data_IF_294939021829
#
_entry.id   IF_294939021829
#
_cell.length_a   1.000
_cell.length_b   1.000
_cell.length_c   1.000
_cell.angle_alpha   90.00
_cell.angle_beta   90.00
_cell.angle_gamma   90.00
#
_symmetry.space_group_name_H-M   'P 1'
#
loop_
_entity.id
_entity.type
_entity.pdbx_description
1 polymer ?
#
# COMPACT_ATOMS: atom_id res chain seq x y z
N UNK A 1 8.65 1.00 -12.81
CA UNK A 1 8.77 1.99 -13.75
C UNK A 1 8.52 3.33 -12.23
N UNK A 2 9.32 4.44 -12.89
CA UNK A 2 9.16 5.75 -12.43
C UNK A 2 7.78 6.67 -12.38
N UNK A 3 7.49 7.51 -11.95
CA UNK A 3 6.32 7.97 -11.90
C UNK A 3 6.38 9.13 -13.81
N UNK A 4 7.60 9.90 -13.76
CA UNK A 4 7.62 10.78 -14.40
C UNK A 4 8.04 10.10 -15.78
N UNK A 5 8.53 8.63 -15.94
CA UNK A 5 8.63 7.82 -17.40
C UNK A 5 7.24 8.09 -18.24
N UNK A 6 7.56 8.43 -19.11
CA UNK A 6 6.76 8.03 -20.61
C UNK A 6 5.82 7.09 -20.72
N UNK A 7 6.30 5.87 -20.46
CA UNK A 7 5.53 4.76 -20.18
C UNK A 7 4.55 4.75 -19.34
N UNK A 8 4.92 5.48 -17.56
CA UNK A 8 3.58 5.64 -17.25
C UNK A 8 2.82 6.57 -17.40
N UNK A 9 2.97 7.38 -18.48
CA UNK A 9 2.36 8.81 -18.13
C UNK A 9 1.39 8.17 -19.85
N UNK A 10 1.85 7.79 -20.90
CA UNK A 10 1.35 7.01 -22.20
C UNK A 10 0.61 6.41 -21.86
N UNK A 11 1.26 5.13 -21.38
CA UNK A 11 0.27 3.20 -21.59
C UNK A 11 -0.11 2.90 -20.20
N UNK A 12 0.73 3.09 -19.10
CA UNK A 12 0.31 2.66 -17.99
C UNK A 12 -0.69 3.50 -17.30
N UNK A 13 -1.08 4.98 -17.45
CA UNK A 13 -1.59 5.66 -16.20
C UNK A 13 -3.22 5.52 -17.28
N UNK A 14 -3.03 5.63 -18.71
CA UNK A 14 -4.33 5.65 -19.64
C UNK A 14 -4.69 4.33 -19.76
N UNK A 15 -4.17 3.19 -19.65
CA UNK A 15 -4.91 1.75 -19.02
C UNK A 15 -5.41 1.61 -18.09
N UNK A 16 -4.96 1.86 -17.08
CA UNK A 16 -5.35 1.91 -15.26
C UNK A 16 -6.74 2.71 -15.64
N UNK A 17 -7.14 3.57 -15.48
CA UNK A 17 -8.00 4.59 -15.80
C UNK A 17 -9.23 4.36 -16.69
N UNK A 18 -8.57 3.23 -17.85
CA UNK A 18 -9.83 2.34 -18.34
C UNK A 18 -10.06 1.26 -18.14
N UNK A 19 -9.30 0.45 -17.46
CA UNK A 19 -9.73 -0.43 -16.38
C UNK A 19 -10.49 -0.52 -15.61
N UNK A 20 -10.24 0.50 -14.26
CA UNK A 20 -11.10 0.84 -13.66
C UNK A 20 -12.57 1.88 -13.94
N UNK A 21 -12.42 2.43 -15.51
CA UNK A 21 -13.94 3.13 -15.87
C UNK A 21 -14.52 1.88 -16.39
N UNK A 22 -14.30 0.68 -16.84
CA UNK A 22 -14.84 -0.41 -17.40
C UNK A 22 -15.17 -1.80 -16.05
N UNK A 23 -14.60 -1.22 -15.16
CA UNK A 23 -14.54 -2.34 -14.28
C UNK A 23 -16.25 -2.11 -13.56
N UNK A 24 -16.26 -3.52 -12.81
CA UNK A 24 -18.32 -3.02 -12.12
C UNK A 24 -17.71 -2.35 -11.02
N UNK A 25 -18.63 -1.82 -10.00
CA UNK A 25 -18.25 -0.86 -9.04
C UNK A 25 -17.67 -1.68 -7.45
N UNK A 26 -18.20 -3.02 -7.55
CA UNK A 26 -17.46 -4.04 -6.78
C UNK A 26 -15.68 -4.18 -6.58
N UNK A 27 -15.44 -3.89 -7.98
CA UNK A 27 -13.96 -4.92 -8.51
C UNK A 27 -12.98 -3.62 -8.85
N UNK A 28 -13.63 -2.25 -8.60
CA UNK A 28 -12.94 -0.89 -8.80
C UNK A 28 -11.61 -0.68 -8.14
N UNK A 29 -12.00 -0.84 -6.50
CA UNK A 29 -10.59 -1.16 -5.78
C UNK A 29 -9.90 -2.24 -5.99
N UNK A 30 -10.36 -3.47 -6.26
CA UNK A 30 -9.28 -4.51 -6.47
C UNK A 30 -8.58 -4.20 -7.70
N UNK A 31 -8.73 -3.83 -9.29
CA UNK A 31 -8.16 -3.47 -10.10
C UNK A 31 -7.02 -2.10 -9.59
N UNK A 32 -7.38 -1.43 -9.00
CA UNK A 32 -6.78 -0.07 -8.67
C UNK A 32 -5.39 -0.40 -7.37
N UNK A 33 -5.88 -1.73 -6.82
CA UNK A 33 -4.96 -2.29 -5.83
C UNK A 33 -4.46 -2.93 -6.41
N UNK A 34 -4.45 -3.90 -7.72
CA UNK A 34 -3.91 -4.58 -8.56
C UNK A 34 -2.61 -4.41 -9.44
N UNK A 35 -3.30 -3.22 -9.92
CA UNK A 35 -2.34 -1.92 -10.85
C UNK A 35 -1.27 -1.32 -9.97
N UNK A 36 -1.71 -0.71 -9.03
CA UNK A 36 -0.61 -0.04 -7.90
C UNK A 36 1.04 -0.76 -7.33
N UNK A 37 -0.08 -2.72 -7.36
CA UNK A 37 1.15 -3.14 -6.85
C UNK A 37 2.20 -3.55 -8.03
N UNK A 38 1.24 -4.05 -9.27
CA UNK A 38 2.19 -4.04 -10.42
C UNK A 38 3.32 -2.89 -10.77
N UNK A 39 2.49 -1.48 -10.32
CA UNK A 39 3.84 -0.30 -10.44
C UNK A 39 4.74 -0.60 -9.58
N UNK A 40 4.37 -0.67 -8.42
CA UNK A 40 5.88 -0.79 -7.29
C UNK A 40 7.03 -2.27 -7.47
N UNK A 41 5.80 -3.22 -8.14
CA UNK A 41 6.80 -4.24 -8.76
C UNK A 41 7.67 -4.02 -9.86
N UNK A 42 7.29 -3.35 -10.41
CA UNK A 42 7.88 -2.66 -11.95
C UNK A 42 9.33 -2.36 -11.64
N UNK A 43 9.74 -1.38 -10.33
CA UNK A 43 11.49 -0.78 -9.93
C UNK A 43 11.80 -2.27 -9.28
N UNK A 44 11.38 -2.34 -8.19
CA UNK A 44 11.68 -3.32 -7.14
C UNK A 44 11.05 -4.23 -6.55
N UNK A 45 10.74 -5.47 -7.15
CA UNK A 45 10.11 -6.70 -6.43
C UNK A 45 10.20 -6.85 -5.45
N UNK A 46 11.02 -6.94 -4.45
CA UNK A 46 11.36 -7.12 -3.03
C UNK A 46 10.72 -6.43 -2.46
N UNK A 47 10.73 -4.99 -2.12
CA UNK A 47 9.98 -4.15 -2.21
C UNK A 47 8.67 -4.09 -1.37
N UNK A 48 8.21 -4.88 -3.16
CA UNK A 48 6.49 -4.82 -2.45
C UNK A 48 6.24 -5.86 -1.57
N UNK A 49 6.97 -6.82 -0.84
CA UNK A 49 6.70 -7.72 -0.05
C UNK A 49 7.13 -7.39 1.28
N UNK A 50 7.80 -5.91 1.57
CA UNK A 50 7.91 -5.08 2.27
C UNK A 50 6.44 -3.96 2.75
N UNK A 51 6.34 -3.56 1.33
CA UNK A 51 4.76 -3.04 1.59
C UNK A 51 3.28 -3.80 1.79
N UNK A 52 3.33 -5.03 0.97
CA UNK A 52 2.52 -5.95 1.48
C UNK A 52 2.41 -6.15 2.80
N UNK A 53 3.52 -6.18 3.83
CA UNK A 53 3.42 -6.80 5.35
C UNK A 53 3.24 -6.01 5.79
N UNK A 54 3.02 -4.05 5.29
CA UNK A 54 2.79 -2.88 6.11
C UNK A 54 1.60 -2.91 5.85
N UNK A 55 0.76 -3.15 4.65
CA UNK A 55 -0.18 -2.63 4.21
C UNK A 55 -1.12 -3.65 5.30
N UNK A 56 -0.70 -4.92 5.41
CA UNK A 56 -1.56 -6.18 6.10
C UNK A 56 -1.59 -5.54 7.74
N UNK A 57 -0.01 -5.31 8.11
CA UNK A 57 -0.51 -5.11 9.68
C UNK A 57 -0.94 -3.61 9.97
N UNK A 58 -1.14 -2.82 8.81
CA UNK A 58 -1.56 -1.32 9.46
C UNK A 58 -3.00 -1.53 9.23
N UNK A 59 -3.68 -2.14 8.16
CA UNK A 59 -5.08 -2.51 8.29
C UNK A 59 -5.47 -3.67 9.30
N UNK A 60 -4.73 -4.64 10.17
CA UNK A 60 -5.23 -5.09 11.02
C UNK A 60 -5.24 -4.17 12.19
N UNK A 61 -4.49 -3.33 12.37
CA UNK A 61 -3.93 -2.07 13.63
C UNK A 61 -5.36 -1.00 13.25
N UNK A 62 -5.79 -0.59 12.41
CA UNK A 62 -7.40 0.33 11.92
C UNK A 62 -7.97 -0.78 12.06
N UNK A 63 -8.59 -2.28 11.65
CA UNK A 63 -9.78 -2.66 12.31
C UNK A 63 -9.88 -2.58 13.87
N UNK A 64 -8.56 -2.99 14.61
CA UNK A 64 -8.69 -2.90 15.95
C UNK A 64 -8.63 -1.55 16.68
N UNK A 65 -8.45 -0.67 16.00
CA UNK A 65 -8.71 0.47 16.10
C UNK A 65 -10.51 1.08 15.90
N UNK A 66 -10.40 0.10 15.68
CA UNK A 66 -12.20 0.82 15.15
C UNK A 66 -12.76 -0.03 16.25
N UNK A 67 -14.16 0.90 17.10
CA UNK A 67 -14.64 0.48 18.59
C UNK A 67 -13.02 0.25 19.98
N UNK A 68 -12.23 0.75 19.69
CA UNK A 68 -11.70 0.94 20.86
C UNK A 68 -11.74 2.11 21.80
N UNK A 69 -11.32 1.87 23.31
CA UNK A 69 -11.69 3.18 24.14
C UNK A 69 -10.16 3.91 23.95
N UNK A 70 -10.40 4.87 24.21
CA UNK A 70 -9.36 5.80 24.25
C UNK A 70 -8.08 5.30 24.90
N UNK A 71 -8.56 4.82 25.87
CA UNK A 71 -6.67 4.14 26.39
C UNK A 71 -6.30 2.77 25.34
N UNK A 72 -6.93 2.01 24.89
CA UNK A 72 -6.60 0.99 24.00
C UNK A 72 -6.27 1.57 22.81
N UNK A 73 -6.76 2.66 21.74
CA UNK A 73 -6.57 3.34 20.33
C UNK A 73 -5.26 4.08 20.35
N UNK A 74 -4.79 4.95 22.12
CA UNK A 74 -3.21 5.09 22.08
C UNK A 74 -2.33 3.83 22.02
N UNK A 75 -2.66 3.14 22.39
CA UNK A 75 -1.75 1.63 22.54
C UNK A 75 -1.55 1.41 20.96
N UNK A 76 -2.86 0.95 20.42
CA UNK A 76 -2.57 0.35 18.95
C UNK A 76 -1.99 1.63 18.16
N UNK A 77 -2.29 2.76 18.42
CA UNK A 77 -1.80 3.90 17.78
C UNK A 77 -0.22 3.80 17.68
N UNK A 78 0.46 3.62 19.38
CA UNK A 78 1.92 3.36 19.31
C UNK A 78 2.43 2.27 18.74
N UNK A 79 1.57 1.22 18.80
CA UNK A 79 1.96 0.07 18.43
C UNK A 79 2.26 0.05 16.37
N UNK A 80 1.41 0.78 16.08
CA UNK A 80 1.51 0.99 14.33
C UNK A 80 2.39 2.03 14.34
N UNK A 81 3.06 2.88 14.96
CA UNK A 81 4.14 3.95 14.66
C UNK A 81 5.57 3.11 15.08
N UNK A 82 5.70 2.20 16.31
CA UNK A 82 6.85 1.20 16.30
C UNK A 82 6.84 0.77 14.90
N UNK A 83 6.06 -0.32 15.06
CA UNK A 83 5.85 -0.61 14.07
C UNK A 83 6.43 -0.07 12.03
N UNK A 84 5.44 0.82 11.82
CA UNK A 84 5.97 1.45 10.52
C UNK A 84 7.66 2.52 11.21
N UNK A 85 8.10 2.59 11.85
CA UNK A 85 9.13 3.21 11.66
C UNK A 85 10.27 2.23 11.93
N UNK A 86 9.86 1.05 12.73
CA UNK A 86 11.08 0.03 12.60
C UNK A 86 10.64 -0.72 11.46
N UNK A 87 10.03 -0.71 10.72
CA UNK A 87 9.85 -1.52 9.26
C UNK A 87 10.88 -0.61 8.03
N UNK A 88 10.50 0.95 8.76
CA UNK A 88 11.20 1.70 7.56
C UNK A 88 13.05 1.83 8.20
N UNK A 89 13.26 1.20 9.50
CA UNK A 89 14.66 1.56 9.57
C UNK A 89 15.22 -0.15 9.39
N UNK A 90 14.53 -0.49 9.62
CA UNK A 90 15.17 -2.41 8.59
C UNK A 90 15.29 -2.36 7.16
N UNK A 91 14.34 -1.31 6.65
CA UNK A 91 14.38 -1.62 4.85
C UNK A 91 15.14 -0.77 4.45
N UNK A 92 15.67 0.29 5.15
CA UNK A 92 16.43 1.57 4.75
C UNK A 92 17.96 1.74 5.50
N UNK A 93 18.09 1.07 6.02
CA UNK A 93 19.39 1.01 7.45
C UNK A 93 19.61 -0.43 7.79
N UNK A 94 19.18 -1.33 8.35
CA UNK A 94 19.85 -2.21 8.03
C UNK A 94 19.80 -3.87 7.05
N UNK A 95 19.26 -2.98 6.17
CA UNK A 95 19.81 -3.63 4.61
C UNK A 95 20.32 -2.47 3.37
#
# INVERSE_FOLDING_TARGET
MVFSSPVFLFFFLPAVLALTALAPRGLRNAVLLLASLLFYAWGEPRAVLVLLVSIAVNYALGLALSGATPRRARGIVAAAVVFNVGLLALYKYAG
#
